data_IF_697918024930
#
_entry.id   IF_697918024930
#
_cell.length_a   1.000
_cell.length_b   1.000
_cell.length_c   1.000
_cell.angle_alpha   90.00
_cell.angle_beta   90.00
_cell.angle_gamma   90.00
#
_symmetry.space_group_name_H-M   'P 1'
#
loop_
_entity.id
_entity.type
_entity.pdbx_description
1 polymer ?
#
# COMPACT_ATOMS: atom_id res chain seq x y z
N UNK A 1 27.67 -16.01 -19.12
CA UNK A 1 26.48 -15.26 -18.39
C UNK A 1 26.34 -15.63 -16.95
N UNK A 2 26.02 -16.67 -15.80
CA UNK A 2 26.50 -16.74 -14.89
C UNK A 2 27.18 -15.33 -13.73
N UNK A 3 28.58 -15.95 -14.43
CA UNK A 3 30.08 -14.77 -14.20
C UNK A 3 29.35 -12.96 -14.32
N UNK A 4 28.79 -12.80 -15.66
CA UNK A 4 28.22 -11.51 -15.53
C UNK A 4 26.93 -10.77 -14.35
N UNK A 5 25.78 -11.72 -13.64
CA UNK A 5 25.01 -11.92 -13.02
C UNK A 5 25.67 -11.63 -11.54
N UNK A 6 26.76 -12.46 -10.96
CA UNK A 6 27.26 -12.14 -10.17
C UNK A 6 28.67 -10.67 -10.11
N UNK A 7 28.72 -10.52 -10.90
CA UNK A 7 29.84 -9.20 -10.91
C UNK A 7 28.61 -8.17 -10.48
N UNK A 8 27.13 -8.31 -11.23
CA UNK A 8 26.08 -7.07 -10.99
C UNK A 8 25.89 -7.34 -9.94
N UNK A 9 25.89 -8.42 -9.43
CA UNK A 9 24.87 -8.59 -7.79
C UNK A 9 26.15 -8.06 -6.66
N UNK A 10 27.22 -8.14 -6.79
CA UNK A 10 28.51 -7.99 -6.15
C UNK A 10 28.37 -6.12 -6.31
N UNK A 11 28.65 -5.77 -7.45
CA UNK A 11 28.71 -4.16 -7.49
C UNK A 11 27.23 -3.43 -6.95
N UNK A 12 26.00 -4.19 -7.44
CA UNK A 12 24.71 -3.63 -5.98
C UNK A 12 24.97 -3.58 -4.73
N UNK A 13 25.81 -4.46 -4.36
CA UNK A 13 26.30 -4.94 -2.57
C UNK A 13 26.99 -3.68 -2.44
N UNK A 14 28.01 -3.42 -3.16
CA UNK A 14 28.99 -2.44 -3.11
C UNK A 14 28.72 -1.34 -2.82
N UNK A 15 27.30 -0.86 -4.00
CA UNK A 15 26.78 0.74 -3.96
C UNK A 15 25.84 0.76 -2.39
N UNK A 16 25.38 -0.38 -2.00
CA UNK A 16 24.42 -0.19 -0.97
C UNK A 16 25.35 0.20 -0.07
N UNK A 17 26.52 -0.54 0.10
CA UNK A 17 26.78 -0.27 1.48
C UNK A 17 28.32 0.83 1.56
N UNK A 18 28.01 1.80 -0.03
CA UNK A 18 28.14 2.76 -0.15
C UNK A 18 27.77 4.21 0.63
N UNK A 19 26.47 3.97 0.40
CA UNK A 19 25.38 4.72 0.59
C UNK A 19 24.64 5.04 2.12
N UNK A 20 25.19 3.91 2.69
CA UNK A 20 24.95 3.07 4.15
C UNK A 20 26.16 4.16 4.88
N UNK A 21 27.44 3.84 4.61
CA UNK A 21 28.36 4.61 5.01
C UNK A 21 28.42 6.01 4.76
N UNK A 22 27.96 6.25 3.41
CA UNK A 22 27.54 7.66 3.32
C UNK A 22 26.78 8.65 4.38
N UNK A 23 25.59 7.99 5.01
CA UNK A 23 24.66 8.07 5.87
C UNK A 23 25.23 8.30 6.92
N UNK A 24 26.13 7.10 7.35
CA UNK A 24 26.63 7.50 8.89
C UNK A 24 27.40 8.01 8.80
N UNK A 25 28.19 8.84 8.14
CA UNK A 25 28.81 9.92 7.96
C UNK A 25 28.55 10.81 8.82
N UNK A 26 27.34 11.60 7.46
CA UNK A 26 26.73 12.21 7.44
C UNK A 26 25.58 12.77 8.94
N UNK A 27 25.38 11.48 9.44
CA UNK A 27 24.82 11.51 10.96
C UNK A 27 25.93 11.85 11.83
N UNK A 28 26.67 10.82 11.90
CA UNK A 28 28.46 11.46 13.07
C UNK A 28 28.54 12.77 12.63
N UNK A 29 28.58 13.50 11.75
CA UNK A 29 28.98 14.67 11.50
C UNK A 29 27.93 15.97 12.55
N UNK A 30 26.63 15.32 11.98
CA UNK A 30 25.74 16.01 12.57
C UNK A 30 25.75 16.12 14.42
N UNK A 31 26.04 14.91 14.72
CA UNK A 31 26.07 14.63 15.93
C UNK A 31 27.32 15.04 16.70
N UNK A 32 28.16 15.64 16.74
CA UNK A 32 29.57 16.49 17.15
C UNK A 32 30.43 15.22 17.48
N UNK A 33 30.03 14.02 17.52
CA UNK A 33 31.09 12.80 18.92
C UNK A 33 31.98 12.66 17.41
N UNK A 34 33.06 12.87 18.01
CA UNK A 34 34.30 12.41 17.46
C UNK A 34 34.48 11.14 17.71
N UNK A 35 33.95 10.15 17.34
CA UNK A 35 34.92 8.47 17.67
C UNK A 35 36.00 7.94 16.79
N UNK A 36 37.15 7.91 17.19
CA UNK A 36 38.29 6.92 16.79
C UNK A 36 38.45 6.28 15.35
N UNK A 37 39.19 6.70 14.93
CA UNK A 37 38.88 5.82 13.35
C UNK A 37 39.44 4.50 13.72
N UNK A 38 38.14 3.95 13.45
CA UNK A 38 38.38 2.55 13.63
C UNK A 38 37.85 1.90 12.09
N UNK A 39 38.34 1.92 11.33
CA UNK A 39 37.35 1.29 9.93
C UNK A 39 36.98 -0.20 9.81
N UNK A 40 36.75 -0.40 11.27
CA UNK A 40 36.05 -2.12 11.50
C UNK A 40 34.33 -1.95 11.99
N UNK A 41 34.06 -0.89 11.90
CA UNK A 41 32.40 -0.52 12.46
C UNK A 41 31.64 -0.81 11.74
N UNK A 42 31.35 -0.20 10.90
CA UNK A 42 30.96 -0.54 9.95
C UNK A 42 30.36 -2.04 9.17
N UNK A 43 31.90 -2.90 9.30
CA UNK A 43 31.38 -4.51 8.84
C UNK A 43 31.11 -5.46 10.36
N UNK A 44 31.18 -4.79 11.69
CA UNK A 44 30.83 -5.31 13.07
C UNK A 44 29.32 -5.14 12.92
N UNK A 45 28.93 -3.84 11.97
CA UNK A 45 27.46 -3.78 12.28
C UNK A 45 26.70 -4.17 11.03
N UNK A 46 27.27 -4.53 9.66
CA UNK A 46 27.06 -5.55 8.83
C UNK A 46 26.84 -6.74 9.16
N UNK A 47 27.48 -7.23 9.73
CA UNK A 47 28.16 -8.83 10.25
C UNK A 47 26.78 -8.98 11.61
N UNK A 48 26.36 -7.93 12.51
CA UNK A 48 25.48 -8.21 13.29
C UNK A 48 23.75 -7.94 12.49
N UNK A 49 23.68 -7.39 11.67
CA UNK A 49 22.29 -7.46 11.08
C UNK A 49 21.89 -8.65 9.84
N UNK A 50 23.34 -8.80 9.69
CA UNK A 50 22.95 -10.39 9.10
C UNK A 50 22.89 -11.21 9.75
N UNK A 51 23.31 -11.32 11.19
CA UNK A 51 22.77 -12.48 12.15
C UNK A 51 21.84 -12.02 12.86
N UNK A 52 21.40 -10.47 12.94
CA UNK A 52 19.88 -10.83 13.30
C UNK A 52 19.41 -11.15 12.42
N UNK A 53 18.86 -10.91 10.69
CA UNK A 53 18.29 -11.80 9.89
C UNK A 53 18.14 -12.95 9.81
N UNK A 54 19.58 -13.32 10.21
CA UNK A 54 19.28 -14.65 10.55
C UNK A 54 18.38 -15.35 11.64
N UNK A 55 18.86 -14.93 12.39
CA UNK A 55 18.04 -15.17 14.06
C UNK A 55 16.54 -14.87 13.86
N UNK A 56 16.15 -13.96 13.22
CA UNK A 56 14.56 -13.65 12.35
C UNK A 56 13.93 -14.65 11.80
N UNK A 57 14.77 -15.46 10.89
CA UNK A 57 14.56 -15.79 9.74
C UNK A 57 14.02 -15.10 8.83
N UNK A 58 13.97 -14.01 8.93
CA UNK A 58 13.31 -13.03 7.65
C UNK A 58 14.28 -12.82 6.19
N UNK A 59 13.57 -14.42 5.99
CA UNK A 59 13.54 -14.62 4.40
C UNK A 59 12.88 -13.39 3.42
N UNK A 60 13.78 -13.06 2.61
CA UNK A 60 13.25 -12.13 1.81
C UNK A 60 11.57 -12.75 1.09
N UNK A 61 10.66 -12.13 1.50
CA UNK A 61 9.25 -12.38 0.87
C UNK A 61 9.47 -12.92 -1.02
N UNK A 62 9.88 -14.19 -1.01
CA UNK A 62 9.44 -14.50 -2.49
C UNK A 62 8.11 -13.93 -2.89
N UNK A 63 7.95 -13.30 -4.16
CA UNK A 63 6.87 -12.66 -4.80
C UNK A 63 6.78 -14.45 -5.29
N UNK A 64 6.27 -15.12 -4.36
CA UNK A 64 4.72 -16.10 -4.71
C UNK A 64 3.99 -15.70 -6.24
N UNK A 65 4.16 -14.82 -6.88
CA UNK A 65 3.81 -15.55 -7.83
C UNK A 65 2.88 -16.11 -8.02
N UNK A 66 1.50 -15.84 -7.41
CA UNK A 66 0.55 -17.22 -7.35
C UNK A 66 0.00 -17.79 -8.43
N UNK A 67 0.59 -19.30 -8.55
CA UNK A 67 0.46 -19.86 -9.89
C UNK A 67 -1.21 -19.47 -10.42
N UNK A 68 -2.26 -18.76 -9.95
CA UNK A 68 -3.24 -18.69 -10.13
C UNK A 68 -3.09 -17.14 -11.05
N UNK A 69 -2.13 -16.26 -11.78
CA UNK A 69 -2.01 -15.47 -12.30
C UNK A 69 -1.72 -16.22 -13.61
N UNK A 70 -1.19 -17.00 -13.79
CA UNK A 70 -0.65 -17.83 -15.22
C UNK A 70 -1.69 -18.83 -15.67
N UNK A 71 -2.77 -19.25 -14.31
CA UNK A 71 -3.72 -20.10 -15.29
C UNK A 71 -4.94 -19.08 -15.40
N UNK A 72 -5.31 -18.01 -15.24
CA UNK A 72 -6.15 -17.35 -15.79
C UNK A 72 -6.01 -16.74 -17.63
N UNK A 73 -6.87 -17.35 -18.37
CA UNK A 73 -6.36 -16.63 -19.57
C UNK A 73 -6.64 -15.07 -19.47
N UNK A 74 -5.99 -14.33 -19.96
CA UNK A 74 -6.01 -12.82 -20.10
C UNK A 74 -7.76 -12.14 -19.96
N UNK A 75 -7.98 -12.92 -21.43
CA UNK A 75 -9.51 -12.40 -21.82
C UNK A 75 -10.75 -12.99 -20.51
N UNK A 76 -10.59 -13.54 -19.64
CA UNK A 76 -10.82 -14.14 -18.22
C UNK A 76 -11.01 -12.77 -17.66
N UNK A 77 -9.38 -12.47 -17.52
CA UNK A 77 -9.25 -11.66 -16.25
C UNK A 77 -10.02 -10.35 -16.55
N UNK A 78 -9.79 -10.17 -17.83
CA UNK A 78 -10.41 -8.67 -18.68
C UNK A 78 -12.13 -8.46 -18.20
N UNK A 79 -12.89 -9.90 -18.51
CA UNK A 79 -13.93 -10.22 -18.25
C UNK A 79 -14.09 -10.26 -16.56
N UNK A 80 -13.45 -10.52 -16.08
CA UNK A 80 -13.68 -10.39 -14.24
C UNK A 80 -13.66 -8.82 -14.15
N UNK A 81 -12.37 -8.29 -14.56
CA UNK A 81 -12.16 -6.48 -14.06
C UNK A 81 -13.69 -6.18 -14.43
N UNK A 82 -14.42 -6.13 -15.67
CA UNK A 82 -15.28 -5.72 -16.06
C UNK A 82 -16.65 -5.77 -14.82
N UNK A 83 -16.65 -7.15 -14.76
CA UNK A 83 -17.60 -7.25 -13.87
C UNK A 83 -17.47 -6.78 -12.29
N UNK A 84 -16.01 -6.70 -11.97
CA UNK A 84 -15.40 -6.38 -10.71
C UNK A 84 -15.97 -4.38 -10.74
N UNK A 85 -15.91 -3.61 -11.39
CA UNK A 85 -15.89 -2.65 -11.58
C UNK A 85 -17.86 -1.97 -11.68
N UNK A 86 -18.39 -2.98 -12.45
CA UNK A 86 -19.72 -3.02 -12.41
C UNK A 86 -19.90 -3.01 -11.22
N UNK A 87 -19.83 -3.66 -10.08
CA UNK A 87 -20.26 -4.31 -9.56
C UNK A 87 -20.18 -3.28 -7.65
N UNK A 88 -18.39 -2.58 -7.66
CA UNK A 88 -18.07 -2.04 -7.18
C UNK A 88 -18.41 -0.35 -7.20
N UNK A 89 -18.06 -0.25 -8.83
CA UNK A 89 -18.62 1.13 -9.10
C UNK A 89 -19.88 2.02 -9.58
N UNK A 90 -20.71 0.88 -10.27
CA UNK A 90 -22.04 1.38 -10.86
C UNK A 90 -23.14 0.86 -9.58
N UNK A 91 -22.69 -0.54 -9.00
CA UNK A 91 -24.13 -0.58 -8.01
C UNK A 91 -23.58 0.12 -7.09
N UNK A 92 -22.39 0.49 -6.34
CA UNK A 92 -21.99 0.64 -5.30
C UNK A 92 -21.56 0.48 -3.91
N UNK A 93 -21.85 -0.81 -4.38
CA UNK A 93 -20.95 -2.04 -3.23
C UNK A 93 -19.72 -2.13 -2.37
N UNK A 94 -19.05 -0.90 -2.95
CA UNK A 94 -18.04 -0.62 -1.70
C UNK A 94 -18.44 0.16 -0.57
N UNK A 95 -19.85 0.81 -0.62
CA UNK A 95 -20.77 1.78 0.26
C UNK A 95 -21.50 0.45 1.56
N UNK A 96 -21.14 -0.45 0.91
CA UNK A 96 -21.51 -1.92 2.52
C UNK A 96 -19.84 -1.69 3.10
N UNK A 97 -19.87 -1.93 4.54
CA UNK A 97 -18.75 -1.87 5.11
C UNK A 97 -18.16 -3.27 4.85
N UNK A 98 -19.27 -4.46 5.25
CA UNK A 98 -19.13 -6.24 5.12
C UNK A 98 -19.26 -5.96 3.87
N UNK A 99 -19.05 -5.79 2.68
CA UNK A 99 -18.98 -6.24 1.32
C UNK A 99 -17.15 -6.32 0.95
N UNK A 100 -16.62 -7.86 1.18
CA UNK A 100 -15.48 -7.91 0.89
C UNK A 100 -15.20 -9.00 -0.24
N UNK A 101 -14.00 -9.58 -0.72
CA UNK A 101 -13.73 -9.97 -1.63
C UNK A 101 -14.15 -11.20 -1.26
N UNK A 102 -14.70 -12.38 -0.18
CA UNK A 102 -15.17 -13.26 -0.67
C UNK A 102 -17.19 -13.21 -1.29
N UNK A 103 -17.81 -12.23 -0.73
CA UNK A 103 -19.14 -12.17 -1.06
C UNK A 103 -19.03 -11.37 -3.03
N UNK A 104 -17.77 -10.82 -2.99
CA UNK A 104 -17.57 -10.27 -4.36
C UNK A 104 -17.31 -11.70 -5.25
N UNK A 105 -17.08 -12.38 -4.78
CA UNK A 105 -16.58 -13.80 -5.43
C UNK A 105 -17.73 -14.81 -5.78
N UNK A 106 -18.32 -14.45 -4.49
CA UNK A 106 -19.95 -15.40 -4.51
C UNK A 106 -20.56 -14.75 -5.65
N UNK A 107 -20.88 -13.26 -5.22
CA UNK A 107 -21.97 -12.71 -6.75
C UNK A 107 -20.94 -12.79 -8.17
N UNK A 108 -19.95 -13.14 -8.32
CA UNK A 108 -19.31 -13.30 -9.25
C UNK A 108 -19.11 -15.45 -10.21
N UNK A 109 -19.63 -15.93 -9.29
CA UNK A 109 -19.67 -17.19 -9.12
C UNK A 109 -17.88 -17.89 -9.48
N UNK A 110 -17.26 -16.94 -8.67
CA UNK A 110 -15.53 -17.46 -8.59
C UNK A 110 -15.11 -17.58 -7.28
N UNK A 111 -13.98 -17.45 -7.55
CA UNK A 111 -13.13 -17.70 -5.91
C UNK A 111 -12.34 -16.45 -5.69
N UNK A 112 -12.17 -16.28 -4.14
CA UNK A 112 -11.31 -15.02 -3.72
C UNK A 112 -9.71 -14.74 -4.11
N UNK A 113 -9.26 -16.01 -4.72
CA UNK A 113 -8.17 -16.10 -5.28
C UNK A 113 -8.08 -15.75 -6.85
N UNK A 114 -9.03 -15.81 -7.76
CA UNK A 114 -9.20 -15.20 -8.68
C UNK A 114 -9.45 -13.73 -8.86
N UNK A 115 -10.07 -13.46 -7.99
CA UNK A 115 -10.50 -11.79 -7.48
C UNK A 115 -8.77 -10.86 -7.10
N UNK A 116 -8.52 -11.70 -6.09
CA UNK A 116 -7.27 -10.98 -6.43
C UNK A 116 -5.54 -11.13 -6.77
N UNK A 117 -6.06 -12.20 -7.91
CA UNK A 117 -5.16 -12.10 -8.98
C UNK A 117 -5.66 -10.96 -9.84
N UNK A 118 -6.83 -10.93 -10.07
CA UNK A 118 -7.46 -9.78 -11.08
C UNK A 118 -7.18 -8.22 -10.86
N UNK A 119 -7.44 -8.36 -8.97
CA UNK A 119 -6.98 -7.31 -8.34
C UNK A 119 -5.54 -6.70 -8.78
N UNK A 120 -4.38 -7.58 -8.42
CA UNK A 120 -2.82 -7.35 -8.88
C UNK A 120 -2.91 -7.23 -10.23
N UNK A 121 -3.17 -7.71 -10.91
CA UNK A 121 -2.86 -8.02 -12.58
C UNK A 121 -3.65 -6.45 -13.57
N UNK A 122 -4.60 -6.43 -13.13
CA UNK A 122 -5.20 -5.08 -13.80
C UNK A 122 -5.73 -3.99 -13.15
N UNK A 123 -5.39 -4.06 -11.47
CA UNK A 123 -5.90 -2.62 -10.84
C UNK A 123 -4.34 -2.16 -10.17
N UNK A 124 -3.57 -2.94 -10.20
CA UNK A 124 -2.28 -3.21 -9.36
C UNK A 124 -2.11 -2.79 -8.10
N UNK A 125 -3.79 -2.99 -7.54
CA UNK A 125 -3.82 -3.03 -6.06
C UNK A 125 -4.66 -4.26 -5.41
N UNK A 126 -3.95 -4.40 -4.47
CA UNK A 126 -5.05 -5.17 -3.25
C UNK A 126 -7.13 -5.42 -3.80
N UNK A 127 -7.47 -5.93 -3.52
CA UNK A 127 -9.18 -5.81 -3.31
C UNK A 127 -9.50 -4.69 -2.09
N UNK A 128 -9.11 -4.83 -0.81
CA UNK A 128 -9.24 -3.59 0.19
C UNK A 128 -8.17 -2.25 -0.27
N UNK A 129 -7.53 -2.14 -0.82
CA UNK A 129 -6.86 -0.93 -1.49
C UNK A 129 -8.01 -0.25 -2.31
N UNK A 130 -8.03 -1.10 -3.62
CA UNK A 130 -9.22 -0.60 -4.54
C UNK A 130 -10.89 -0.43 -3.98
N UNK A 131 -11.17 -0.95 -3.14
CA UNK A 131 -12.39 -0.30 -2.21
C UNK A 131 -12.15 1.15 -1.51
N UNK A 132 -11.29 0.94 -0.87
CA UNK A 132 -10.91 1.88 0.28
C UNK A 132 -10.71 3.02 -0.91
N UNK A 133 -10.24 3.10 -1.92
CA UNK A 133 -10.24 4.51 -3.31
C UNK A 133 -10.99 4.69 -3.75
N UNK A 134 -12.36 4.17 -3.62
CA UNK A 134 -13.72 4.96 -3.47
C UNK A 134 -14.33 5.40 -2.72
N UNK A 135 -13.65 4.87 -1.74
CA UNK A 135 -14.41 5.22 -0.61
C UNK A 135 -14.04 6.89 0.09
N UNK A 136 -12.75 6.71 -0.14
CA UNK A 136 -12.24 8.00 -0.07
C UNK A 136 -12.42 8.94 -0.79
N UNK A 137 -12.47 8.64 -2.13
CA UNK A 137 -13.06 9.80 -3.23
C UNK A 137 -14.51 10.00 -3.06
N UNK A 138 -15.29 8.97 -2.82
CA UNK A 138 -16.98 9.47 -2.29
C UNK A 138 -17.16 10.28 -1.07
N UNK A 139 -16.07 10.25 0.01
CA UNK A 139 -15.60 10.92 1.44
C UNK A 139 -15.25 12.27 0.67
N UNK A 140 -14.31 12.74 -0.03
CA UNK A 140 -14.14 13.88 -0.17
C UNK A 140 -15.20 14.60 -1.30
N UNK A 141 -15.78 13.92 -1.66
CA UNK A 141 -17.13 14.82 -2.55
C UNK A 141 -18.25 15.25 -1.31
N UNK A 142 -18.32 14.15 -0.09
CA UNK A 142 -19.62 14.20 0.68
C UNK A 142 -18.67 15.84 1.89
N UNK A 143 -17.42 15.43 1.92
CA UNK A 143 -16.66 16.37 2.85
C UNK A 143 -17.02 17.98 2.20
N UNK A 144 -16.80 17.91 0.67
CA UNK A 144 -17.01 19.28 0.03
C UNK A 144 -17.97 19.90 -0.52
N UNK A 145 -19.15 19.03 -0.14
CA UNK A 145 -20.27 19.33 -0.45
C UNK A 145 -21.27 19.93 0.67
N UNK A 146 -21.46 21.20 0.13
CA UNK A 146 -22.47 22.52 1.08
C UNK A 146 -23.65 21.69 1.91
N UNK A 147 -24.18 20.61 1.44
CA UNK A 147 -25.67 19.58 1.90
C UNK A 147 -24.87 19.21 2.91
N UNK A 148 -23.65 18.60 2.78
CA UNK A 148 -23.51 18.07 4.20
C UNK A 148 -22.61 18.71 5.35
N UNK A 149 -22.39 19.97 5.11
CA UNK A 149 -21.78 21.03 5.70
C UNK A 149 -21.68 21.06 7.36
N UNK A 150 -23.20 20.69 7.78
CA UNK A 150 -23.17 19.98 9.29
C UNK A 150 -23.10 18.92 9.97
N UNK A 151 -22.71 17.95 9.23
CA UNK A 151 -22.57 16.38 9.23
C UNK A 151 -20.88 16.48 9.82
N UNK A 152 -21.21 15.91 10.76
CA UNK A 152 -19.64 14.84 11.57
C UNK A 152 -18.82 14.52 10.44
N UNK A 153 -17.60 14.30 10.95
CA UNK A 153 -16.59 13.59 9.69
C UNK A 153 -16.69 12.13 9.68
N UNK A 154 -17.46 11.70 11.12
CA UNK A 154 -17.59 10.29 11.76
C UNK A 154 -18.93 9.99 10.37
N UNK A 155 -20.27 10.56 10.69
CA UNK A 155 -21.11 10.13 9.85
C UNK A 155 -20.67 9.76 8.24
N UNK A 156 -19.62 11.05 8.00
CA UNK A 156 -19.47 11.22 6.16
C UNK A 156 -18.59 9.47 6.31
N UNK A 157 -17.98 9.70 6.95
CA UNK A 157 -16.76 8.18 7.13
C UNK A 157 -17.97 6.98 7.16
N UNK A 158 -19.35 6.82 7.54
CA UNK A 158 -20.14 5.97 7.81
C UNK A 158 -20.73 6.31 6.25
N UNK A 159 -21.51 7.05 5.72
CA UNK A 159 -21.95 7.17 4.27
C UNK A 159 -21.20 6.87 3.27
N UNK A 160 -19.54 6.69 3.89
CA UNK A 160 -18.96 6.06 2.40
C UNK A 160 -18.60 4.81 2.63
N UNK A 161 -18.77 4.15 3.60
CA UNK A 161 -18.88 2.78 3.83
C UNK A 161 -17.30 2.17 4.64
N UNK A 162 -16.85 3.20 5.17
CA UNK A 162 -16.01 2.59 6.56
C UNK A 162 -16.31 2.38 7.45
N UNK A 163 -16.14 1.43 7.90
CA UNK A 163 -16.74 0.64 9.48
C UNK A 163 -16.05 0.90 10.76
N UNK A 164 -15.35 1.65 10.31
CA UNK A 164 -14.55 2.34 11.76
C UNK A 164 -13.93 3.34 11.39
N UNK A 165 -13.73 4.78 11.63
CA UNK A 165 -13.37 5.85 12.22
C UNK A 165 -11.77 5.75 11.76
N UNK A 166 -11.00 4.53 12.59
CA UNK A 166 -9.62 4.69 12.65
C UNK A 166 -9.16 3.95 11.09
N UNK A 167 -10.01 3.22 10.77
CA UNK A 167 -9.81 2.91 9.33
C UNK A 167 -10.10 4.03 8.27
N UNK A 168 -11.02 5.07 8.42
CA UNK A 168 -11.47 5.95 7.47
C UNK A 168 -10.02 7.08 7.58
N UNK A 169 -9.89 7.73 8.98
CA UNK A 169 -8.50 8.47 8.85
C UNK A 169 -7.39 8.23 8.17
N UNK A 170 -6.87 6.64 8.34
CA UNK A 170 -5.71 6.48 7.85
C UNK A 170 -5.92 6.47 6.14
N UNK A 171 -6.76 5.70 6.01
CA UNK A 171 -7.20 5.31 4.43
C UNK A 171 -6.95 6.82 3.66
N UNK A 172 -7.47 7.23 3.82
CA UNK A 172 -7.58 8.96 3.99
C UNK A 172 -6.42 9.47 4.05
N UNK A 173 -5.66 9.91 5.09
CA UNK A 173 -4.65 10.46 5.07
C UNK A 173 -3.46 9.77 4.57
N UNK A 174 -3.34 8.53 4.13
CA UNK A 174 -2.25 7.92 3.22
C UNK A 174 -2.15 8.17 1.55
N UNK A 175 -3.75 8.47 1.41
CA UNK A 175 -4.20 9.15 -0.19
C UNK A 175 -4.23 10.34 -0.35
N UNK A 176 -4.45 11.31 0.66
CA UNK A 176 -4.13 12.68 0.43
C UNK A 176 -3.31 13.21 0.85
N UNK A 177 -3.13 12.50 2.06
CA UNK A 177 -1.99 13.80 2.84
C UNK A 177 -2.40 14.38 4.09
N UNK A 178 -3.06 14.78 4.47
CA UNK A 178 -4.28 15.70 5.42
C UNK A 178 -5.06 14.64 5.64
N UNK A 179 -5.84 14.81 7.40
CA UNK A 179 -6.94 14.49 7.90
C UNK A 179 -7.86 14.77 7.46
N UNK A 180 -9.42 14.31 7.16
CA UNK A 180 -10.63 14.29 6.25
C UNK A 180 -10.89 16.10 7.06
N UNK A 181 -10.63 16.32 8.25
CA UNK A 181 -11.41 17.81 8.68
C UNK A 181 -10.35 18.83 8.08
N UNK A 182 -8.80 18.59 8.05
CA UNK A 182 -8.57 19.76 7.62
C UNK A 182 -8.82 20.05 5.91
N UNK A 183 -8.89 18.66 5.29
CA UNK A 183 -9.63 18.90 4.18
C UNK A 183 -10.84 19.74 3.66
N UNK A 184 -11.78 19.24 4.72
CA UNK A 184 -12.91 20.10 4.89
C UNK A 184 -12.64 21.71 4.81
N UNK A 185 -12.05 22.03 5.70
CA UNK A 185 -11.75 23.31 6.29
C UNK A 185 -10.89 23.72 4.80
N UNK A 186 -10.21 23.56 4.44
CA UNK A 186 -9.83 24.26 3.50
C UNK A 186 -10.48 24.48 2.19
N UNK A 187 -10.94 23.63 1.57
CA UNK A 187 -12.23 23.38 0.86
C UNK A 187 -13.28 24.31 1.00
N UNK A 188 -13.70 24.31 2.12
CA UNK A 188 -14.94 24.85 2.63
C UNK A 188 -15.01 26.88 2.38
N UNK A 189 -13.77 26.78 3.12
CA UNK A 189 -13.31 28.40 3.32
C UNK A 189 -12.45 29.15 1.81
N UNK A 190 -12.41 27.73 0.79
CA UNK A 190 -12.34 28.64 -0.45
C UNK A 190 -13.54 28.95 -1.69
N UNK A 191 -14.23 29.12 -0.73
CA UNK A 191 -15.99 29.52 -1.87
C UNK A 191 -16.83 30.17 -0.75
#
# INVERSE_FOLDING_TARGET
MLFYILIMYLNAKLQIISEINNYFDSFFQKSGKKFGSSRFLPYLCCINLLRAMAKYNIQPKKEKTARYHTLLSEETKDRLRDEIIRLIVTERKYKDPEYNSKKLAEDLNTNSRYISAVCATRFHKNYSELVNDYRVNDAMSLLTDKRYAKMSVEDISEMAGFSTRQSFYANFYKRIGITPRQYRLDHLQTR
#
